data_IF_543002019006
#
_entry.id   IF_543002019006
#
_cell.length_a   1.000
_cell.length_b   1.000
_cell.length_c   1.000
_cell.angle_alpha   90.00
_cell.angle_beta   90.00
_cell.angle_gamma   90.00
#
_symmetry.space_group_name_H-M   'P 1'
#
loop_
_entity.id
_entity.type
_entity.pdbx_description
1 polymer ?
#
# COMPACT_ATOMS: atom_id res chain seq x y z
N UNK A 1 2.14 -11.74 32.91
CA UNK A 1 1.03 -12.89 32.63
C UNK A 1 1.33 -13.05 31.47
N UNK A 2 1.19 -14.34 30.87
CA UNK A 2 1.90 -14.75 29.42
C UNK A 2 0.58 -15.43 29.19
N UNK A 3 0.56 -15.07 27.66
CA UNK A 3 0.01 -15.49 26.65
C UNK A 3 0.36 -16.45 26.34
N UNK A 4 -1.33 -17.28 26.44
CA UNK A 4 -1.33 -19.23 26.16
C UNK A 4 -1.48 -18.78 24.77
N UNK A 5 -1.04 -19.30 23.95
CA UNK A 5 -0.83 -20.11 22.46
C UNK A 5 -1.79 -21.07 22.41
N UNK A 6 -3.13 -21.25 22.17
CA UNK A 6 -3.56 -22.28 21.91
C UNK A 6 -4.09 -22.40 20.36
N UNK A 7 -2.80 -23.67 20.41
CA UNK A 7 -2.96 -24.18 18.74
C UNK A 7 -4.05 -24.91 18.48
N UNK A 8 -5.55 -24.72 17.76
CA UNK A 8 -6.29 -25.26 17.40
C UNK A 8 -5.35 -26.17 16.09
N UNK A 9 -5.59 -27.72 16.29
CA UNK A 9 -5.11 -28.64 15.21
C UNK A 9 -6.38 -28.77 14.00
N UNK A 10 -6.25 -28.12 13.09
CA UNK A 10 -7.08 -28.68 11.92
C UNK A 10 -6.82 -29.91 11.36
N UNK A 11 -7.76 -30.38 11.48
CA UNK A 11 -7.67 -31.72 10.38
C UNK A 11 -6.63 -31.93 9.00
N UNK A 12 -5.76 -31.96 8.78
CA UNK A 12 -5.08 -31.90 7.75
C UNK A 12 -5.91 -33.11 6.44
N UNK A 13 -6.79 -33.21 6.05
CA UNK A 13 -6.90 -34.40 4.98
C UNK A 13 -6.10 -34.38 3.89
N UNK A 14 -5.39 -35.67 4.46
CA UNK A 14 -4.25 -36.36 3.23
C UNK A 14 -5.39 -36.86 1.84
N UNK A 15 -5.38 -36.40 1.04
CA UNK A 15 -5.97 -37.34 -0.16
C UNK A 15 -4.51 -37.90 -0.37
N UNK A 16 -4.78 -39.20 -0.23
CA UNK A 16 -3.71 -40.56 -0.30
C UNK A 16 -4.26 -40.54 -2.10
N UNK A 17 -3.26 -39.86 -2.69
CA UNK A 17 -3.25 -40.50 -4.22
C UNK A 17 -1.96 -41.35 -5.00
N UNK A 18 -2.30 -42.62 -5.23
CA UNK A 18 -1.32 -43.71 -5.23
C UNK A 18 0.16 -43.19 -5.63
N UNK A 19 1.07 -43.80 -5.06
CA UNK A 19 2.38 -44.08 -5.42
C UNK A 19 2.57 -44.53 -7.24
N UNK A 20 3.02 -43.60 -7.66
CA UNK A 20 3.60 -43.54 -9.12
C UNK A 20 5.16 -43.77 -8.67
N UNK A 21 6.01 -44.73 -9.07
CA UNK A 21 7.34 -44.74 -9.21
C UNK A 21 7.97 -43.49 -9.78
N UNK A 22 8.47 -42.69 -8.85
CA UNK A 22 9.79 -41.50 -9.85
C UNK A 22 10.64 -42.28 -10.08
N UNK A 23 11.28 -42.13 -11.66
CA UNK A 23 12.42 -42.76 -11.37
C UNK A 23 13.73 -41.35 -11.09
N UNK A 24 14.23 -42.42 -10.28
CA UNK A 24 15.41 -41.73 -9.44
C UNK A 24 17.02 -41.65 -10.43
N UNK A 25 16.85 -39.96 -10.88
CA UNK A 25 17.50 -39.01 -11.97
C UNK A 25 16.75 -37.58 -11.90
N UNK A 26 16.23 -37.15 -11.02
CA UNK A 26 16.11 -35.52 -10.76
C UNK A 26 16.84 -35.25 -9.47
N UNK A 27 18.26 -35.15 -8.88
CA UNK A 27 18.71 -34.23 -7.26
C UNK A 27 17.92 -32.63 -7.88
N UNK A 28 16.48 -32.73 -7.47
CA UNK A 28 16.39 -31.47 -7.57
C UNK A 28 17.39 -30.74 -6.55
N UNK A 29 18.28 -29.87 -7.13
CA UNK A 29 18.58 -29.24 -6.16
C UNK A 29 17.56 -28.54 -5.05
N UNK A 30 17.16 -28.79 -4.09
CA UNK A 30 16.63 -27.99 -3.32
C UNK A 30 17.14 -26.74 -2.50
N UNK A 31 16.77 -25.71 -3.48
CA UNK A 31 17.56 -23.95 -2.78
C UNK A 31 16.16 -24.21 -1.65
N UNK A 32 16.62 -23.95 -0.53
CA UNK A 32 15.92 -23.45 0.33
C UNK A 32 15.80 -22.41 -0.40
N UNK A 33 14.14 -21.58 -0.77
CA UNK A 33 13.75 -20.61 -0.86
C UNK A 33 13.50 -19.98 0.16
N UNK A 34 14.45 -19.14 0.46
CA UNK A 34 14.40 -18.16 1.43
C UNK A 34 13.16 -17.16 1.67
N UNK A 35 12.34 -16.79 2.75
CA UNK A 35 11.22 -16.16 2.50
C UNK A 35 11.74 -14.39 2.56
N UNK A 36 10.83 -14.01 1.93
CA UNK A 36 11.23 -12.36 1.31
C UNK A 36 11.54 -11.72 2.86
N UNK A 37 12.52 -11.07 3.07
CA UNK A 37 12.42 -9.92 4.44
C UNK A 37 11.60 -9.30 4.63
N UNK A 38 10.67 -8.91 3.94
CA UNK A 38 9.44 -8.05 4.37
C UNK A 38 8.72 -9.03 5.30
N UNK A 39 8.13 -10.61 4.81
CA UNK A 39 7.49 -11.70 5.57
C UNK A 39 8.13 -12.37 6.71
N UNK A 40 9.24 -11.71 7.32
CA UNK A 40 10.32 -12.72 8.11
C UNK A 40 9.08 -12.58 9.91
N UNK A 41 8.88 -11.34 9.89
CA UNK A 41 7.67 -11.28 11.16
C UNK A 41 6.42 -11.91 11.08
N UNK A 42 6.13 -12.40 9.49
CA UNK A 42 4.85 -13.08 10.04
C UNK A 42 5.46 -14.86 10.31
N UNK A 43 6.69 -15.13 9.61
CA UNK A 43 7.37 -15.94 10.11
C UNK A 43 7.23 -16.56 11.39
N UNK A 44 8.46 -15.29 12.27
CA UNK A 44 8.51 -15.89 13.32
C UNK A 44 7.41 -15.53 14.15
N UNK A 45 6.25 -14.54 13.91
CA UNK A 45 5.51 -14.96 14.72
C UNK A 45 4.33 -16.15 14.73
N UNK A 46 4.60 -17.05 13.30
CA UNK A 46 3.89 -18.14 12.82
C UNK A 46 2.45 -18.03 12.52
N UNK A 47 2.39 -17.21 11.70
CA UNK A 47 1.39 -16.24 11.20
C UNK A 47 1.83 -16.43 9.75
N UNK A 48 2.56 -16.85 9.01
CA UNK A 48 2.85 -17.31 7.34
C UNK A 48 2.91 -18.67 7.14
N UNK A 49 1.54 -19.04 6.02
CA UNK A 49 1.56 -19.72 5.49
C UNK A 49 2.03 -19.82 3.85
N UNK A 50 2.82 -21.08 3.33
CA UNK A 50 3.60 -21.08 1.99
C UNK A 50 2.10 -21.76 1.40
N UNK A 51 2.07 -20.74 0.24
CA UNK A 51 1.06 -21.01 -0.90
C UNK A 51 1.83 -22.28 -2.35
N UNK A 52 1.55 -23.42 -2.25
CA UNK A 52 1.90 -24.18 -3.33
C UNK A 52 0.89 -24.71 -4.64
N UNK A 53 1.17 -24.44 -5.90
CA UNK A 53 0.24 -24.79 -6.86
C UNK A 53 1.41 -25.72 -8.19
N UNK A 54 0.54 -26.61 -7.94
CA UNK A 54 1.71 -28.16 -8.95
C UNK A 54 2.76 -28.26 -8.42
N UNK A 55 2.98 -28.37 -7.12
CA UNK A 55 3.85 -28.72 -6.36
C UNK A 55 5.59 -27.62 -5.92
N UNK A 56 4.77 -26.21 -6.88
CA UNK A 56 6.13 -25.29 -6.71
C UNK A 56 5.37 -24.14 -5.64
N UNK A 57 6.31 -23.16 -4.75
CA UNK A 57 5.44 -22.46 -4.40
C UNK A 57 5.49 -21.28 -4.91
N UNK A 58 3.76 -21.06 -4.66
CA UNK A 58 3.09 -20.19 -5.93
C UNK A 58 3.14 -18.72 -4.71
N UNK A 59 3.47 -18.64 -3.51
CA UNK A 59 2.72 -17.01 -2.78
C UNK A 59 3.42 -17.74 -1.51
N UNK A 60 2.52 -16.32 -0.37
CA UNK A 60 2.18 -16.81 0.48
C UNK A 60 0.91 -16.45 1.23
N UNK A 61 0.80 -16.87 2.36
CA UNK A 61 -0.64 -16.09 3.23
C UNK A 61 -0.84 -16.13 4.60
N UNK A 62 -0.88 -14.76 5.00
CA UNK A 62 -0.85 -14.14 6.38
C UNK A 62 -2.47 -13.97 7.00
N UNK A 63 -3.02 -14.63 7.53
CA UNK A 63 -4.41 -14.78 8.52
C UNK A 63 -4.55 -13.69 9.62
N UNK A 64 -5.11 -12.76 9.73
CA UNK A 64 -5.14 -12.11 11.29
C UNK A 64 -6.47 -11.78 11.50
N UNK A 65 -6.54 -12.38 13.16
CA UNK A 65 -7.77 -12.29 13.62
C UNK A 65 -8.07 -10.98 14.88
N UNK A 66 -9.14 -10.64 15.33
CA UNK A 66 -9.13 -9.70 16.42
C UNK A 66 -9.29 -10.38 17.70
N UNK A 67 -9.35 -9.63 18.81
CA UNK A 67 -9.23 -9.97 20.09
C UNK A 67 -10.12 -10.90 20.23
N UNK A 68 -11.30 -10.87 19.64
CA UNK A 68 -12.34 -11.81 20.06
C UNK A 68 -12.15 -12.75 19.51
N UNK A 69 -11.09 -13.62 18.63
CA UNK A 69 -10.73 -14.39 18.07
C UNK A 69 -11.30 -14.38 16.36
N UNK A 70 -12.06 -13.85 16.21
CA UNK A 70 -13.25 -13.73 14.88
C UNK A 70 -12.29 -13.13 13.83
N UNK A 71 -12.41 -14.12 12.56
CA UNK A 71 -11.56 -13.50 11.26
C UNK A 71 -11.37 -11.88 10.93
N UNK A 72 -10.50 -10.98 10.51
CA UNK A 72 -10.17 -9.62 10.46
C UNK A 72 -9.66 -9.84 8.95
N UNK A 73 -9.13 -9.92 8.35
CA UNK A 73 -8.32 -10.00 7.24
C UNK A 73 -7.34 -11.55 6.54
N UNK A 74 -7.50 -11.43 5.21
CA UNK A 74 -6.46 -12.21 4.54
C UNK A 74 -5.88 -11.43 3.94
N UNK A 75 -4.20 -11.66 3.88
CA UNK A 75 -3.37 -11.43 2.84
C UNK A 75 -2.93 -12.23 2.42
N UNK A 76 -2.51 -12.29 0.97
CA UNK A 76 -1.92 -13.01 0.34
C UNK A 76 -0.54 -12.02 -0.82
N UNK A 77 0.68 -12.95 -0.54
CA UNK A 77 1.53 -12.26 -1.07
C UNK A 77 2.51 -13.59 -2.37
N UNK A 78 3.02 -12.39 -3.54
CA UNK A 78 3.59 -13.31 -4.40
C UNK A 78 4.72 -13.73 -3.56
N UNK A 79 5.92 -14.95 -4.61
CA UNK A 79 6.90 -15.40 -4.06
C UNK A 79 8.09 -14.09 -3.98
N UNK A 80 7.69 -13.02 -4.29
CA UNK A 80 8.61 -12.06 -3.94
C UNK A 80 8.43 -11.05 -2.13
N UNK A 81 7.37 -11.47 -2.11
CA UNK A 81 6.82 -11.21 -1.00
C UNK A 81 5.64 -9.70 -1.05
N UNK A 82 5.27 -9.36 -2.50
CA UNK A 82 4.70 -8.14 -2.56
C UNK A 82 2.88 -8.76 -2.33
N UNK A 83 2.26 -7.98 -1.15
CA UNK A 83 0.92 -8.42 -1.21
C UNK A 83 -0.03 -8.04 -2.84
N UNK A 84 -0.62 -9.14 -2.95
CA UNK A 84 -1.33 -8.62 -4.33
C UNK A 84 -2.71 -9.39 -3.82
N UNK A 85 -2.83 -9.55 -3.38
CA UNK A 85 -4.30 -9.64 -2.34
C UNK A 85 -4.90 -9.22 -0.99
N UNK A 86 -5.57 -8.03 -0.79
CA UNK A 86 -6.15 -8.15 0.77
C UNK A 86 -7.28 -8.45 1.02
N UNK A 87 -8.45 -9.00 1.52
CA UNK A 87 -9.73 -9.20 1.68
C UNK A 87 -10.11 -9.00 3.41
N UNK A 88 -10.56 -8.19 3.71
CA UNK A 88 -11.38 -7.61 5.07
C UNK A 88 -12.62 -8.41 5.23
N UNK A 89 -13.06 -8.54 6.62
CA UNK A 89 -14.07 -9.51 6.86
C UNK A 89 -14.50 -9.06 8.09
N UNK A 90 -16.23 -8.58 8.15
CA UNK A 90 -17.01 -8.19 9.11
C UNK A 90 -16.97 -9.04 10.55
N UNK A 91 -17.43 -8.56 11.50
CA UNK A 91 -17.61 -9.01 13.20
C UNK A 91 -18.07 -10.39 12.48
N UNK A 92 -19.03 -10.68 11.93
CA UNK A 92 -20.03 -12.42 11.22
C UNK A 92 -18.95 -13.03 10.60
N UNK A 93 -17.92 -13.06 10.24
CA UNK A 93 -17.03 -13.52 8.94
C UNK A 93 -17.39 -13.28 7.73
N UNK A 94 -17.93 -12.27 7.39
CA UNK A 94 -18.52 -12.29 6.02
C UNK A 94 -17.55 -11.97 5.54
N UNK A 95 -17.17 -11.69 4.22
CA UNK A 95 -16.47 -11.29 3.95
C UNK A 95 -16.98 -9.74 2.94
N UNK A 96 -16.63 -8.47 3.44
CA UNK A 96 -16.46 -6.94 3.79
C UNK A 96 -16.60 -6.77 2.01
N UNK A 97 -14.85 -6.89 1.85
CA UNK A 97 -14.58 -6.44 0.28
C UNK A 97 -12.98 -6.97 0.41
N UNK A 98 -12.39 -6.63 -0.68
CA UNK A 98 -11.31 -7.01 -1.02
C UNK A 98 -10.51 -5.98 -1.95
N UNK A 99 -9.13 -5.85 -1.83
CA UNK A 99 -8.01 -5.08 -2.98
C UNK A 99 -7.27 -5.91 -3.89
N UNK A 100 -7.04 -5.55 -5.05
CA UNK A 100 -5.73 -6.59 -5.57
C UNK A 100 -5.15 -5.29 -5.91
N UNK A 101 -3.80 -5.68 -5.75
CA UNK A 101 -2.78 -4.90 -6.20
C UNK A 101 -1.71 -5.14 -7.08
N UNK A 102 -1.44 -4.40 -7.99
CA UNK A 102 0.25 -4.51 -9.33
C UNK A 102 1.18 -3.65 -8.83
N UNK A 103 2.45 -4.24 -8.86
CA UNK A 103 3.51 -3.94 -9.01
C UNK A 103 4.17 -3.58 -10.48
N UNK A 104 5.28 -2.98 -10.31
CA UNK A 104 6.39 -2.87 -11.44
C UNK A 104 7.27 -3.73 -11.12
N UNK A 105 8.41 -3.99 -11.85
CA UNK A 105 9.40 -5.18 -11.92
C UNK A 105 10.08 -4.21 -10.71
N UNK A 106 10.18 -3.08 -10.30
CA UNK A 106 11.04 -2.76 -9.07
C UNK A 106 10.44 -2.82 -8.12
N UNK A 107 8.96 -3.39 -8.04
CA UNK A 107 8.44 -3.47 -6.80
C UNK A 107 7.82 -2.20 -6.24
N UNK A 108 7.20 -1.24 -7.24
CA UNK A 108 7.09 -0.11 -6.45
C UNK A 108 5.34 -0.65 -7.17
N UNK A 109 4.09 -0.37 -6.21
CA UNK A 109 2.44 -0.87 -6.09
C UNK A 109 2.07 0.60 -7.33
N UNK A 110 1.79 0.12 -8.19
CA UNK A 110 1.22 0.75 -9.67
C UNK A 110 -0.11 0.64 -9.84
N UNK A 111 -1.25 0.06 -9.29
CA UNK A 111 -2.22 -0.22 -8.93
C UNK A 111 -3.01 -1.03 -7.75
N UNK A 112 -3.94 -0.52 -7.45
CA UNK A 112 -4.85 -0.77 -6.36
C UNK A 112 -6.87 -0.43 -6.97
N UNK A 113 -7.34 -1.91 -7.18
CA UNK A 113 -8.39 -2.08 -7.30
C UNK A 113 -9.15 -2.86 -6.21
N UNK A 114 -10.16 -1.98 -6.04
CA UNK A 114 -11.05 -2.17 -4.58
C UNK A 114 -12.41 -2.69 -4.97
N UNK A 115 -12.91 -3.78 -4.87
CA UNK A 115 -13.94 -4.46 -4.94
C UNK A 115 -14.44 -4.58 -3.50
N UNK A 116 -16.46 -4.73 -3.64
CA UNK A 116 -17.54 -5.15 -2.86
C UNK A 116 -16.98 -6.79 -2.51
N UNK A 117 -17.88 -7.27 -1.75
CA UNK A 117 -17.92 -8.76 -1.42
C UNK A 117 -18.54 -9.69 -2.69
N UNK A 118 -18.89 -8.87 -3.58
CA UNK A 118 -19.65 -9.35 -4.78
C UNK A 118 -18.79 -9.53 -5.84
N UNK A 119 -17.49 -8.90 -5.80
CA UNK A 119 -16.77 -8.89 -6.73
C UNK A 119 -16.66 -7.53 -7.92
N UNK A 120 -17.49 -6.97 -7.35
CA UNK A 120 -18.02 -5.51 -8.43
C UNK A 120 -16.90 -4.48 -7.80
N UNK A 121 -16.52 -4.18 -9.12
CA UNK A 121 -15.20 -3.01 -8.82
C UNK A 121 -15.64 -1.50 -8.10
N UNK A 122 -15.65 -1.52 -7.37
CA UNK A 122 -16.32 0.20 -6.44
C UNK A 122 -15.25 1.36 -7.16
N UNK A 123 -13.86 1.37 -7.11
CA UNK A 123 -13.01 2.16 -7.64
C UNK A 123 -11.43 1.94 -7.50
N UNK A 124 -10.51 2.45 -8.65
CA UNK A 124 -9.09 1.92 -8.52
C UNK A 124 -8.25 3.25 -8.33
N UNK A 125 -6.98 3.40 -7.81
CA UNK A 125 -6.16 3.62 -8.05
C UNK A 125 -4.60 3.73 -8.94
N UNK A 126 -3.87 4.78 -9.45
CA UNK A 126 -2.47 4.31 -10.65
C UNK A 126 -2.21 5.09 -9.77
N UNK A 127 -0.63 4.30 -9.95
CA UNK A 127 0.55 5.23 -9.34
C UNK A 127 1.43 5.36 -10.72
N UNK A 128 2.17 6.42 -10.63
CA UNK A 128 3.52 6.45 -11.54
C UNK A 128 4.99 6.91 -10.55
N UNK A 129 5.51 6.36 -10.98
CA UNK A 129 6.76 6.92 -10.33
C UNK A 129 8.00 7.37 -11.33
N UNK A 130 9.44 7.86 -10.69
CA UNK A 130 10.24 8.01 -11.42
C UNK A 130 10.94 6.53 -11.38
N UNK A 131 12.26 6.92 -12.11
CA UNK A 131 13.43 5.84 -11.81
C UNK A 131 14.32 5.98 -10.73
N UNK A 132 13.74 6.66 -9.66
CA UNK A 132 14.36 6.77 -8.60
C UNK A 132 13.58 5.89 -7.76
N UNK A 133 12.75 5.65 -8.14
CA UNK A 133 11.21 4.90 -7.12
C UNK A 133 10.25 6.08 -6.40
N UNK A 134 10.77 7.08 -7.09
CA UNK A 134 9.86 8.53 -6.02
C UNK A 134 8.46 8.28 -6.88
N UNK A 135 7.36 8.83 -6.26
CA UNK A 135 5.92 8.82 -6.71
C UNK A 135 5.86 9.87 -7.54
N UNK A 136 5.42 10.06 -8.87
CA UNK A 136 5.24 11.27 -9.72
C UNK A 136 4.07 11.54 -9.59
N UNK A 137 2.89 10.57 -9.46
CA UNK A 137 1.37 11.02 -9.74
C UNK A 137 0.88 9.91 -9.20
N UNK A 138 -0.69 10.08 -8.40
CA UNK A 138 -1.86 9.34 -7.74
C UNK A 138 -2.87 9.50 -8.62
N UNK A 139 -3.15 8.65 -9.32
CA UNK A 139 -4.48 9.18 -10.02
C UNK A 139 -6.03 8.40 -9.40
N UNK A 140 -7.13 8.79 -8.65
CA UNK A 140 -8.12 7.91 -8.95
C UNK A 140 -9.21 7.98 -9.62
N UNK A 141 -9.93 6.80 -9.92
CA UNK A 141 -10.97 6.50 -10.97
C UNK A 141 -12.04 6.26 -10.15
N UNK A 142 -13.53 6.23 -10.59
CA UNK A 142 -14.15 5.27 -10.38
C UNK A 142 -14.95 4.33 -11.00
N UNK A 143 -15.49 3.21 -11.27
CA UNK A 143 -15.83 1.81 -11.89
C UNK A 143 -15.96 2.46 -12.76
N UNK A 144 -16.56 3.15 -13.39
CA UNK A 144 -16.70 3.74 -14.90
C UNK A 144 -15.61 3.56 -15.60
N UNK A 145 -14.45 4.35 -14.76
CA UNK A 145 -13.10 4.55 -15.49
C UNK A 145 -13.07 6.15 -15.48
N UNK A 146 -13.82 6.64 -15.01
CA UNK A 146 -13.75 8.30 -14.53
C UNK A 146 -12.63 8.49 -13.58
N UNK A 147 -11.74 9.46 -14.23
CA UNK A 147 -11.02 10.30 -13.38
C UNK A 147 -11.77 10.87 -12.06
N UNK A 148 -11.60 10.68 -10.90
CA UNK A 148 -12.21 11.60 -9.80
C UNK A 148 -11.29 12.27 -9.20
N UNK A 149 -10.09 11.90 -9.02
CA UNK A 149 -8.58 12.95 -8.26
C UNK A 149 -7.82 12.59 -9.02
N UNK A 150 -6.47 13.60 -8.94
CA UNK A 150 -5.28 13.06 -8.91
C UNK A 150 -4.33 13.93 -8.24
N UNK A 151 -2.78 13.21 -7.82
CA UNK A 151 -1.77 14.80 -7.15
C UNK A 151 -1.09 14.14 -7.93
N UNK A 152 -0.27 14.83 -8.42
CA UNK A 152 1.16 15.56 -8.64
C UNK A 152 2.20 15.55 -7.87
N UNK A 153 3.36 15.27 -7.57
CA UNK A 153 4.38 15.30 -7.08
C UNK A 153 5.70 15.86 -7.68
N UNK A 154 6.21 17.07 -7.03
CA UNK A 154 7.91 17.20 -7.80
C UNK A 154 8.63 17.00 -6.45
N UNK A 155 9.89 16.83 -7.01
CA UNK A 155 11.29 16.94 -6.35
C UNK A 155 12.12 17.32 -6.16
N UNK A 156 12.87 18.16 -5.28
CA UNK A 156 14.06 18.51 -5.41
C UNK A 156 15.15 17.64 -5.81
N UNK A 157 16.17 18.27 -6.06
CA UNK A 157 17.40 17.12 -6.22
C UNK A 157 18.25 16.31 -4.81
N UNK A 158 17.48 16.57 -3.88
CA UNK A 158 18.02 15.92 -2.94
C UNK A 158 16.81 14.51 -2.70
N UNK A 159 15.62 14.96 -3.12
CA UNK A 159 14.72 14.01 -3.13
C UNK A 159 13.53 14.56 -2.20
N UNK A 160 13.60 15.44 -1.39
CA UNK A 160 12.76 16.19 -0.59
C UNK A 160 11.27 17.09 -1.39
N UNK A 161 9.99 16.52 -1.47
CA UNK A 161 8.88 16.93 -2.00
C UNK A 161 8.89 18.29 -2.29
N UNK A 162 8.74 19.03 -3.17
CA UNK A 162 8.73 20.47 -3.36
C UNK A 162 7.30 21.14 -3.56
N UNK A 163 6.47 19.88 -4.24
CA UNK A 163 5.17 20.49 -4.21
C UNK A 163 4.05 19.31 -4.48
N UNK A 164 3.66 19.33 -3.90
CA UNK A 164 2.13 18.36 -4.53
C UNK A 164 0.66 19.23 -5.27
N UNK A 165 0.03 19.09 -6.30
CA UNK A 165 -0.84 19.60 -6.73
C UNK A 165 -1.98 18.27 -7.25
N UNK A 166 -2.97 19.14 -6.17
CA UNK A 166 -4.06 18.61 -5.79
C UNK A 166 -5.14 18.65 -7.18
N UNK A 167 -5.97 17.77 -7.57
CA UNK A 167 -7.23 18.47 -8.55
C UNK A 167 -8.19 16.66 -7.62
N UNK A 168 -9.58 17.75 -7.55
CA UNK A 168 -10.64 16.90 -7.06
C UNK A 168 -11.78 17.43 -8.12
N UNK A 169 -12.27 16.33 -8.94
CA UNK A 169 -13.47 16.72 -9.35
C UNK A 169 -14.73 17.10 -8.95
N UNK A 170 -15.11 18.81 -9.30
CA UNK A 170 -16.11 19.47 -8.68
C UNK A 170 -15.41 20.26 -7.31
N UNK A 171 -14.10 20.41 -6.77
CA UNK A 171 -13.34 21.67 -6.24
C UNK A 171 -12.81 22.16 -7.47
N UNK A 172 -12.03 23.69 -6.32
CA UNK A 172 -11.26 24.17 -6.82
C UNK A 172 -9.79 23.49 -7.14
N UNK A 173 -9.02 23.68 -7.43
CA UNK A 173 -7.26 23.54 -7.92
C UNK A 173 -7.00 23.54 -7.01
N UNK A 174 -5.95 22.75 -5.87
CA UNK A 174 -5.34 23.06 -4.75
C UNK A 174 -3.73 22.58 -4.95
N UNK A 175 -2.93 23.05 -4.55
CA UNK A 175 -1.35 23.52 -4.78
C UNK A 175 -0.77 23.71 -3.52
N UNK A 176 0.38 22.55 -2.73
CA UNK A 176 0.78 22.84 -1.93
C UNK A 176 2.31 23.15 -2.47
N UNK A 177 3.07 24.18 -2.04
CA UNK A 177 4.45 23.93 -2.13
C UNK A 177 5.18 23.73 -0.70
N UNK A 178 6.36 23.49 -1.00
CA UNK A 178 7.25 23.29 0.07
C UNK A 178 8.93 23.77 -0.08
N UNK A 179 9.02 24.35 0.88
CA UNK A 179 10.99 24.96 1.03
C UNK A 179 11.37 24.16 2.05
N UNK A 180 13.24 23.95 1.59
CA UNK A 180 13.68 23.38 2.82
C UNK A 180 14.62 24.30 2.23
N UNK A 181 15.78 24.03 4.01
CA UNK A 181 16.81 24.78 4.49
C UNK A 181 18.16 23.68 3.60
N UNK A 182 19.17 24.20 3.88
CA UNK A 182 20.26 23.38 3.74
C UNK A 182 20.34 21.74 4.15
N UNK A 183 19.74 21.72 5.53
CA UNK A 183 19.57 20.04 6.23
C UNK A 183 18.76 19.14 5.51
N UNK A 184 17.92 19.82 4.96
CA UNK A 184 16.74 19.53 4.40
C UNK A 184 15.62 18.98 5.04
N UNK A 185 15.62 20.36 6.05
CA UNK A 185 14.17 20.06 6.91
C UNK A 185 13.52 21.60 6.33
N UNK A 186 11.80 21.02 6.03
CA UNK A 186 10.96 21.98 5.48
C UNK A 186 11.16 23.30 6.86
N UNK A 187 11.00 24.38 5.95
CA UNK A 187 11.16 25.74 6.53
C UNK A 187 9.72 26.63 5.90
N UNK A 188 9.07 26.44 4.74
CA UNK A 188 7.93 26.74 4.29
C UNK A 188 7.09 25.66 3.73
N UNK A 189 5.84 26.41 3.88
CA UNK A 189 4.43 25.69 2.85
C UNK A 189 3.96 26.67 2.80
N UNK A 190 3.61 26.72 1.72
CA UNK A 190 2.71 27.97 0.81
C UNK A 190 1.44 27.21 0.09
N UNK A 191 0.24 27.33 0.28
CA UNK A 191 -1.32 26.96 -0.28
C UNK A 191 -1.65 27.89 -1.42
N UNK A 192 -2.12 27.32 -2.45
CA UNK A 192 -2.64 28.16 -2.99
C UNK A 192 -4.13 27.26 -3.48
N UNK A 193 -5.03 27.58 -4.16
CA UNK A 193 -6.60 27.43 -4.48
C UNK A 193 -6.99 28.31 -6.12
N UNK A 194 -6.45 27.72 -6.86
CA UNK A 194 -7.10 28.24 -8.50
C UNK A 194 -5.90 28.86 -8.92
N UNK A 195 -4.82 28.72 -8.48
CA UNK A 195 -3.18 29.35 -8.69
C UNK A 195 -3.09 31.04 -7.83
N UNK A 196 -4.11 31.22 -7.00
CA UNK A 196 -4.29 32.25 -5.80
C UNK A 196 -3.57 31.70 -4.52
N UNK A 197 -2.32 32.09 -3.88
CA UNK A 197 -1.99 32.21 -2.67
C UNK A 197 -2.76 32.59 -1.91
N UNK A 198 -3.46 31.57 -0.81
CA UNK A 198 -4.33 31.80 0.13
C UNK A 198 -3.84 32.41 1.93
N UNK A 199 -2.91 31.10 1.77
CA UNK A 199 -1.75 31.29 3.03
C UNK A 199 -0.47 30.12 2.70
N UNK A 200 0.33 31.32 4.14
CA UNK A 200 1.66 30.55 4.25
C UNK A 200 2.04 29.90 5.41
N UNK A 201 3.02 28.76 5.65
CA UNK A 201 3.41 29.10 7.13
C UNK A 201 5.24 28.67 7.01
N UNK A 202 5.38 29.77 7.96
CA UNK A 202 6.89 29.52 7.99
C UNK A 202 7.58 29.30 9.11
N UNK A 203 9.00 29.31 9.54
CA UNK A 203 9.41 29.28 10.79
C UNK A 203 9.73 31.13 10.76
N UNK A 204 9.33 30.91 12.12
CA UNK A 204 9.92 32.59 13.00
C UNK A 204 11.52 32.45 13.20
N UNK A 205 12.39 33.65 13.52
CA UNK A 205 13.43 33.79 14.18
C UNK A 205 13.58 33.47 14.88
N UNK A 206 12.70 32.55 16.15
CA UNK A 206 12.89 31.43 17.15
C UNK A 206 12.26 30.33 16.58
N UNK A 207 12.40 29.75 15.63
CA UNK A 207 12.33 28.37 14.88
C UNK A 207 10.83 27.98 15.32
N UNK A 208 10.03 28.90 15.52
CA UNK A 208 8.36 28.02 15.39
C UNK A 208 8.11 28.43 14.40
N UNK A 209 6.45 27.59 13.88
CA UNK A 209 6.05 28.07 12.90
C UNK A 209 5.20 28.83 12.95
N UNK A 210 4.81 30.18 12.24
CA UNK A 210 4.05 31.02 11.91
C UNK A 210 3.05 31.11 10.92
N UNK A 211 2.11 31.32 11.18
CA UNK A 211 0.35 31.23 10.14
C UNK A 211 0.38 32.63 9.67
N UNK A 212 0.25 32.92 8.40
CA UNK A 212 0.14 33.69 7.45
C UNK A 212 -0.82 34.06 6.44
N UNK A 213 -2.38 34.65 6.36
CA UNK A 213 -2.91 34.64 5.83
C UNK A 213 -2.87 35.60 4.59
N UNK A 214 -2.58 35.30 3.75
CA UNK A 214 -2.98 36.35 2.27
C UNK A 214 -3.95 36.89 1.94
N UNK A 215 -4.00 38.24 2.42
CA UNK A 215 -5.91 38.69 3.11
C UNK A 215 -5.73 39.20 1.47
N UNK A 216 -7.11 39.42 0.77
CA UNK A 216 -7.91 40.24 -0.09
C UNK A 216 -7.43 41.87 0.78
N UNK A 217 -6.29 42.16 0.06
CA UNK A 217 -6.27 43.97 0.23
C UNK A 217 -7.86 44.50 -0.09
N UNK A 218 -8.24 45.19 0.55
CA UNK A 218 -9.56 46.10 0.02
C UNK A 218 -9.01 46.83 -1.38
N UNK A 219 -9.03 46.87 -1.99
CA UNK A 219 -9.34 48.05 -3.13
C UNK A 219 -9.30 49.18 -2.71
N UNK A 220 -8.36 50.17 -2.55
CA UNK A 220 -8.85 51.49 -2.63
C UNK A 220 -9.72 52.51 -3.21
#
# INVERSE_FOLDING_TARGET
MGIVAAALLVPVVLCVIGAIPIPAAIHNIFVPQTIPEALREYEEAGTLEKLYENGNLSGYQVVAYREDGELDSVQIFDTAGNCVRNELYNSDGTLLGYVLYEYDSDGNRTKDEYYDSDGILQYYTQNQYDSSEKLLREENYDSNNSLQSYVLYEYDSNGNCTMEDVYNSGSPHQTCVYTYNENGEKVMLQFYEDDKLLYYVDLNDAGEWEYHVVGDTPEE
#
